data_IF_727283384164
#
_entry.id   IF_727283384164
#
_cell.length_a   1.000
_cell.length_b   1.000
_cell.length_c   1.000
_cell.angle_alpha   90.00
_cell.angle_beta   90.00
_cell.angle_gamma   90.00
#
_symmetry.space_group_name_H-M   'P 1'
#
loop_
_entity.id
_entity.type
_entity.pdbx_description
1 polymer ?
#
# COMPACT_ATOMS: atom_id res chain seq x y z
N UNK A 1 -1.70 -16.01 3.95
CA UNK A 1 -1.10 -14.70 4.28
C UNK A 1 -0.05 -14.75 2.75
N UNK A 2 -0.10 -13.46 2.20
CA UNK A 2 0.76 -13.35 1.29
C UNK A 2 2.10 -12.30 1.52
N UNK A 3 3.21 -12.34 1.08
CA UNK A 3 3.84 -11.11 0.91
C UNK A 3 5.02 -10.88 -0.20
N UNK A 4 5.02 -9.40 -0.58
CA UNK A 4 5.61 -9.10 -1.91
C UNK A 4 7.03 -7.91 -1.85
N UNK A 5 7.77 -8.26 -2.05
CA UNK A 5 8.50 -6.88 -2.15
C UNK A 5 8.15 -5.34 -2.19
N UNK A 6 8.02 -4.01 -1.93
CA UNK A 6 7.52 -2.95 -2.23
C UNK A 6 7.97 -2.69 -3.76
N UNK A 7 7.81 -2.04 -4.69
CA UNK A 7 7.58 -1.74 -5.87
C UNK A 7 9.26 -0.50 -6.12
N UNK A 8 10.45 -0.66 -7.28
CA UNK A 8 11.26 0.09 -6.63
C UNK A 8 12.07 0.33 -5.78
N UNK A 9 12.94 1.14 -5.79
CA UNK A 9 13.74 1.68 -4.39
C UNK A 9 14.08 3.48 -4.23
N UNK A 10 14.89 3.50 -3.52
CA UNK A 10 14.84 4.65 -2.85
C UNK A 10 13.26 5.44 -2.57
N UNK A 11 13.72 7.03 -3.25
CA UNK A 11 11.97 7.84 -3.46
C UNK A 11 10.85 6.84 -3.65
N UNK A 12 11.28 6.76 -4.93
CA UNK A 12 9.93 6.02 -5.73
C UNK A 12 9.58 4.74 -5.74
N UNK A 13 10.24 4.17 -4.64
CA UNK A 13 9.73 2.90 -3.27
C UNK A 13 8.69 3.92 -3.00
N UNK A 14 9.04 4.93 -2.00
CA UNK A 14 8.29 5.67 -0.97
C UNK A 14 6.92 6.35 -1.69
N UNK A 15 7.13 6.66 -2.71
CA UNK A 15 6.31 7.31 -3.70
C UNK A 15 4.69 6.51 -4.17
N UNK A 16 6.01 4.93 -4.99
CA UNK A 16 4.82 3.72 -4.85
C UNK A 16 3.91 3.35 -4.20
N UNK A 17 4.67 3.46 -2.87
CA UNK A 17 3.85 2.91 -1.50
C UNK A 17 3.16 3.50 -1.27
N UNK A 18 2.99 5.32 -1.34
CA UNK A 18 2.06 6.12 -1.16
C UNK A 18 1.17 6.12 -2.12
N UNK A 19 1.09 6.05 -3.47
CA UNK A 19 0.24 5.50 -4.45
C UNK A 19 -0.61 4.38 -4.32
N UNK A 20 0.17 3.55 -3.62
CA UNK A 20 -0.73 1.90 -3.28
C UNK A 20 -1.79 2.10 -2.31
N UNK A 21 -1.05 3.55 -1.10
CA UNK A 21 -1.89 3.24 0.49
C UNK A 21 -3.11 4.23 -0.63
N UNK A 22 -3.24 5.53 -0.78
CA UNK A 22 -4.18 6.16 -1.20
C UNK A 22 -4.99 5.17 -1.98
N UNK A 23 -4.43 4.26 -3.18
CA UNK A 23 -5.50 3.04 -4.25
C UNK A 23 -6.42 2.55 -3.09
N UNK A 24 -5.49 1.83 -2.02
CA UNK A 24 -6.28 1.03 -1.23
C UNK A 24 -7.21 1.57 0.00
N UNK A 25 -6.85 3.09 0.14
CA UNK A 25 -7.15 3.54 1.78
C UNK A 25 -6.37 2.95 2.72
N UNK A 26 -5.66 2.62 2.92
CA UNK A 26 -4.51 2.47 3.58
C UNK A 26 -3.47 3.30 3.85
N UNK A 27 -2.89 3.22 4.80
CA UNK A 27 -1.37 4.55 5.11
C UNK A 27 -0.25 3.75 4.39
N UNK A 28 0.77 4.42 3.97
CA UNK A 28 2.15 3.81 3.74
C UNK A 28 3.26 4.09 5.15
N UNK A 29 2.89 2.66 5.76
CA UNK A 29 3.61 2.57 7.31
C UNK A 29 5.42 2.87 6.56
N UNK A 30 5.73 4.39 7.36
CA UNK A 30 7.56 4.24 7.30
C UNK A 30 8.19 4.41 8.72
N UNK A 31 9.60 4.06 8.90
CA UNK A 31 10.07 4.74 10.47
C UNK A 31 10.47 6.11 10.38
N UNK A 32 10.56 6.56 8.85
CA UNK A 32 11.01 7.80 8.36
C UNK A 32 9.68 8.93 9.06
N UNK A 33 8.23 8.08 8.68
CA UNK A 33 7.95 9.22 9.16
C UNK A 33 6.82 8.93 10.60
N UNK A 34 7.79 8.39 11.36
CA UNK A 34 7.65 7.94 12.98
C UNK A 34 6.54 7.19 13.17
N UNK A 35 6.38 5.90 12.33
CA UNK A 35 5.04 5.32 12.67
C UNK A 35 5.77 4.11 12.82
N UNK A 36 5.91 3.41 13.93
CA UNK A 36 6.14 2.30 14.05
C UNK A 36 5.32 0.81 13.30
N UNK A 37 5.69 0.13 12.90
CA UNK A 37 4.85 -0.67 13.14
C UNK A 37 4.01 -1.70 14.16
N UNK A 38 4.41 -1.59 15.25
CA UNK A 38 3.70 -1.94 16.54
C UNK A 38 2.43 -1.19 16.94
N UNK A 39 2.56 0.33 16.52
CA UNK A 39 1.39 0.88 16.23
C UNK A 39 0.14 1.15 15.27
N UNK A 40 0.19 -0.04 14.54
CA UNK A 40 -0.60 0.14 13.28
C UNK A 40 -1.57 -0.63 13.85
N UNK A 41 -2.89 0.61 13.29
CA UNK A 41 -4.05 -0.11 13.56
C UNK A 41 -4.91 -0.93 12.52
N UNK A 42 -6.17 -1.35 12.74
CA UNK A 42 -6.90 -2.10 11.45
C UNK A 42 -7.27 -0.77 10.51
N UNK A 43 -7.33 0.56 10.55
CA UNK A 43 -7.88 1.73 9.81
C UNK A 43 -6.30 2.02 8.77
N UNK A 44 -5.45 1.64 9.65
CA UNK A 44 -4.15 1.96 8.41
C UNK A 44 -4.04 0.87 7.17
N UNK A 45 -4.74 -0.07 7.48
CA UNK A 45 -5.06 -1.28 6.35
C UNK A 45 -6.10 -1.16 4.88
N UNK A 46 -4.65 -1.09 4.03
CA UNK A 46 -5.89 -1.09 2.87
C UNK A 46 -6.65 -2.48 2.51
N UNK A 47 -7.79 -2.05 1.58
CA UNK A 47 -8.48 -2.74 1.24
C UNK A 47 -8.38 -2.71 -0.42
N UNK A 48 -8.66 -4.19 -0.92
CA UNK A 48 -9.28 -4.20 -2.15
C UNK A 48 -10.19 -5.88 -2.52
N UNK A 49 -10.90 -5.59 -3.32
CA UNK A 49 -11.80 -6.49 -3.68
C UNK A 49 -10.98 -7.82 -4.39
N UNK A 50 -9.57 -7.65 -5.12
CA UNK A 50 -9.07 -9.03 -5.78
C UNK A 50 -7.21 -8.45 -5.70
N UNK A 51 -6.40 -9.26 -5.54
CA UNK A 51 -5.32 -9.14 -5.28
C UNK A 51 -4.64 -10.90 -6.28
N UNK A 52 -3.64 -10.50 -6.85
CA UNK A 52 -3.06 -10.98 -8.03
C UNK A 52 -1.83 -11.31 -7.80
N UNK A 53 -1.21 -12.21 -7.47
CA UNK A 53 0.20 -12.12 -7.21
C UNK A 53 1.07 -13.40 -7.67
N UNK A 54 1.71 -13.22 -9.11
CA UNK A 54 2.10 -13.52 -9.56
C UNK A 54 3.68 -13.65 -9.19
N UNK A 55 4.82 -14.55 -10.26
CA UNK A 55 6.10 -15.09 -10.06
C UNK A 55 7.07 -13.59 -9.41
N UNK A 56 6.73 -12.59 -10.67
CA UNK A 56 7.43 -11.39 -11.08
C UNK A 56 6.28 -10.00 -11.23
N UNK A 57 4.93 -10.18 -10.77
CA UNK A 57 4.46 -9.13 -10.93
C UNK A 57 3.07 -9.08 -9.79
N UNK A 58 2.42 -8.19 -9.28
CA UNK A 58 1.69 -7.88 -8.26
C UNK A 58 0.30 -6.97 -8.57
N UNK A 59 -0.49 -7.69 -9.09
CA UNK A 59 -1.68 -6.99 -9.70
C UNK A 59 -2.92 -6.22 -8.24
N UNK A 60 -3.16 -5.33 -8.22
CA UNK A 60 -4.48 -4.80 -7.24
C UNK A 60 -5.52 -4.59 -7.93
N UNK A 61 -6.59 -5.14 -7.43
CA UNK A 61 -8.01 -4.57 -8.20
C UNK A 61 -8.83 -4.42 -7.35
N UNK A 62 -9.64 -3.11 -8.23
CA UNK A 62 -10.59 -2.68 -6.95
C UNK A 62 -10.63 -2.36 -5.77
N UNK A 63 -9.40 -1.34 -5.54
CA UNK A 63 -8.81 -0.64 -4.55
C UNK A 63 -10.26 0.08 -3.49
N UNK A 64 -10.35 -0.09 -2.31
CA UNK A 64 -11.34 0.62 -1.94
C UNK A 64 -11.03 2.07 -1.16
N UNK A 65 -9.90 2.84 -2.10
CA UNK A 65 -9.49 3.97 -1.54
C UNK A 65 -10.40 5.23 -2.14
N UNK A 66 -10.37 6.24 -1.22
CA UNK A 66 -11.54 7.36 -1.99
C UNK A 66 -11.14 7.76 -3.17
N UNK A 67 -12.44 7.83 -3.76
CA UNK A 67 -12.18 8.99 -5.62
C UNK A 67 -11.82 10.68 -5.08
N UNK A 68 -11.66 11.09 -4.22
CA UNK A 68 -11.17 12.28 -4.02
C UNK A 68 -9.73 12.16 -3.66
N UNK A 69 -9.07 11.40 -3.46
CA UNK A 69 -7.55 10.79 -2.99
C UNK A 69 -6.93 10.51 -4.50
N UNK A 70 -7.42 10.15 -5.50
CA UNK A 70 -7.02 9.47 -6.51
C UNK A 70 -7.19 10.41 -7.69
N UNK A 71 -7.62 11.47 -7.66
CA UNK A 71 -8.45 12.37 -8.40
C UNK A 71 -7.50 13.60 -8.54
#
# INVERSE_FOLDING_TARGET
VAAVKAPGFGDRRKAMLEDIAILTGGTAISEDLGIKLENVTLEMLGRAKKVVIEKENTTIVDGAGRKDEIQ
#
